data_IF_643534148402
#
_entry.id   IF_643534148402
#
_cell.length_a   1.000
_cell.length_b   1.000
_cell.length_c   1.000
_cell.angle_alpha   90.00
_cell.angle_beta   90.00
_cell.angle_gamma   90.00
#
_symmetry.space_group_name_H-M   'P 1'
#
loop_
_entity.id
_entity.type
_entity.pdbx_description
1 polymer ?
#
# COMPACT_ATOMS: atom_id res chain seq x y z
N UNK A 1 16.51 -16.65 35.52
CA UNK A 1 15.37 -16.27 34.12
C UNK A 1 14.77 -15.13 34.74
N UNK A 2 14.77 -14.43 35.58
CA UNK A 2 14.72 -12.72 35.45
C UNK A 2 14.94 -12.11 34.73
N UNK A 3 16.16 -11.93 34.33
CA UNK A 3 16.01 -11.02 33.12
C UNK A 3 15.68 -11.04 32.01
N UNK A 4 15.52 -12.22 31.49
CA UNK A 4 14.21 -12.31 30.20
C UNK A 4 13.27 -12.09 30.15
N UNK A 5 12.53 -11.83 31.27
CA UNK A 5 10.96 -11.68 31.45
C UNK A 5 11.27 -10.07 31.27
N UNK A 6 12.11 -9.54 32.13
CA UNK A 6 12.53 -7.95 32.15
C UNK A 6 12.94 -6.89 30.99
N UNK A 7 13.84 -7.75 30.01
CA UNK A 7 13.74 -7.40 28.58
C UNK A 7 12.51 -7.52 27.52
N UNK A 8 11.63 -8.45 27.79
CA UNK A 8 10.32 -8.22 27.07
C UNK A 8 9.58 -7.40 27.85
N UNK A 9 10.04 -6.67 29.12
CA UNK A 9 8.98 -5.56 29.47
C UNK A 9 9.48 -4.00 29.36
N UNK A 10 10.19 -4.38 28.65
CA UNK A 10 11.31 -3.07 28.10
C UNK A 10 10.85 -2.92 26.75
N UNK A 11 10.44 -4.25 26.37
CA UNK A 11 10.31 -4.48 24.70
C UNK A 11 9.26 -3.91 24.25
N UNK A 12 8.06 -3.06 25.18
CA UNK A 12 6.97 -3.00 25.54
C UNK A 12 6.89 -1.30 24.25
N UNK A 13 7.62 -1.07 23.35
CA UNK A 13 7.71 0.06 23.12
C UNK A 13 6.11 0.73 22.86
N UNK A 14 5.67 1.85 23.50
CA UNK A 14 4.69 2.32 23.69
C UNK A 14 3.51 2.15 22.29
N UNK A 15 2.20 1.74 21.86
CA UNK A 15 1.69 1.36 20.82
C UNK A 15 1.55 2.71 20.22
N UNK A 16 1.74 4.03 20.67
CA UNK A 16 1.38 5.18 19.60
C UNK A 16 3.31 5.02 18.88
N UNK A 17 3.90 4.92 19.37
CA UNK A 17 5.51 4.74 18.83
C UNK A 17 5.25 3.78 17.32
N UNK A 18 5.23 2.50 17.83
CA UNK A 18 5.27 1.57 16.68
C UNK A 18 4.16 2.13 15.44
N UNK A 19 3.24 2.55 16.23
CA UNK A 19 2.25 3.16 14.88
C UNK A 19 2.77 4.35 14.46
N UNK A 20 3.22 5.31 14.86
CA UNK A 20 4.08 6.20 13.99
C UNK A 20 5.31 5.67 13.06
N UNK A 21 6.00 4.48 13.32
CA UNK A 21 7.43 3.96 13.24
C UNK A 21 6.69 3.12 11.77
N UNK A 22 5.18 2.87 11.86
CA UNK A 22 4.97 1.85 10.68
C UNK A 22 4.54 2.87 9.46
N UNK A 23 3.66 3.90 10.24
CA UNK A 23 3.54 4.81 8.73
C UNK A 23 4.22 4.99 8.52
N UNK A 24 5.48 5.64 8.60
CA UNK A 24 6.48 6.38 8.32
C UNK A 24 7.63 5.41 7.36
N UNK A 25 7.28 4.11 7.94
CA UNK A 25 8.11 3.15 6.52
C UNK A 25 7.54 2.77 5.56
N UNK A 26 5.69 2.88 5.42
CA UNK A 26 5.13 2.39 5.10
C UNK A 26 4.61 3.61 3.74
N UNK A 27 4.88 5.08 4.15
CA UNK A 27 5.08 6.32 3.37
C UNK A 27 6.90 5.81 2.91
N UNK A 28 7.53 5.58 2.91
CA UNK A 28 8.93 5.43 2.62
C UNK A 28 9.01 4.66 1.46
N UNK A 29 8.24 3.29 1.86
CA UNK A 29 8.13 2.03 1.15
C UNK A 29 7.47 2.98 -0.52
N UNK A 30 6.09 3.51 0.10
CA UNK A 30 5.39 4.37 -0.88
C UNK A 30 6.24 5.05 -1.83
N UNK A 31 6.93 5.80 -1.37
CA UNK A 31 7.48 7.00 -1.85
C UNK A 31 9.04 5.91 -2.96
N UNK A 32 9.58 5.03 -2.29
CA UNK A 32 10.15 3.91 -3.08
C UNK A 32 9.52 3.52 -4.32
N UNK A 33 8.56 3.04 -4.17
CA UNK A 33 7.88 2.11 -5.15
C UNK A 33 7.60 3.14 -6.51
N UNK A 34 6.99 4.23 -5.77
CA UNK A 34 6.88 4.94 -6.86
C UNK A 34 8.27 5.78 -7.65
N UNK A 35 9.28 5.91 -7.09
CA UNK A 35 10.34 5.90 -7.95
C UNK A 35 11.08 4.60 -8.98
N UNK A 36 10.92 3.63 -8.04
CA UNK A 36 11.19 2.05 -9.45
C UNK A 36 10.72 2.39 -10.57
N UNK A 37 8.89 2.73 -10.54
CA UNK A 37 8.35 2.62 -11.49
C UNK A 37 8.67 4.21 -12.43
N UNK A 38 9.00 4.73 -12.10
CA UNK A 38 9.20 5.99 -12.58
C UNK A 38 10.72 5.90 -13.35
N UNK A 39 11.65 5.42 -11.93
CA UNK A 39 13.09 5.34 -12.93
C UNK A 39 13.02 4.33 -14.02
N UNK A 40 12.28 3.07 -14.22
CA UNK A 40 12.18 2.30 -14.87
C UNK A 40 11.18 2.88 -16.41
N UNK A 41 10.39 3.27 -16.30
CA UNK A 41 9.88 4.30 -17.15
C UNK A 41 11.04 5.08 -17.82
N UNK A 42 11.47 5.78 -17.59
CA UNK A 42 12.70 6.88 -17.58
C UNK A 42 13.65 6.23 -18.57
N UNK A 43 14.30 4.81 -17.84
CA UNK A 43 15.25 4.24 -18.71
C UNK A 43 14.52 3.61 -20.06
N UNK A 44 13.45 2.74 -19.97
CA UNK A 44 12.25 2.66 -21.10
C UNK A 44 12.71 3.91 -22.49
N UNK A 45 12.22 4.90 -21.91
CA UNK A 45 12.50 6.40 -22.45
C UNK A 45 13.90 6.54 -23.51
N UNK A 46 14.96 6.33 -22.75
CA UNK A 46 16.33 7.02 -22.83
C UNK A 46 16.95 5.60 -23.73
N UNK A 47 16.29 4.52 -23.39
CA UNK A 47 17.23 3.05 -24.13
C UNK A 47 15.98 3.12 -25.52
N UNK A 48 16.58 2.75 -26.64
CA UNK A 48 16.46 2.99 -28.16
C UNK A 48 15.11 0.91 -28.08
N UNK A 49 14.84 0.73 -26.57
CA UNK A 49 14.41 -0.74 -26.87
C UNK A 49 13.17 -0.27 -25.58
N UNK A 50 12.33 -0.98 -26.06
CA UNK A 50 10.69 -1.83 -25.39
C UNK A 50 11.48 -2.45 -23.98
N UNK A 51 12.50 -2.26 -23.30
CA UNK A 51 13.34 -3.53 -22.86
C UNK A 51 11.98 -3.95 -20.83
N UNK A 52 11.92 -4.85 -20.84
CA UNK A 52 11.31 -5.61 -19.28
C UNK A 52 12.63 -5.14 -18.48
N UNK A 53 12.54 -4.99 -17.72
CA UNK A 53 13.05 -4.69 -16.69
C UNK A 53 12.85 -5.61 -15.31
N UNK A 54 13.99 -6.60 -15.44
CA UNK A 54 13.70 -7.95 -14.90
C UNK A 54 14.47 -7.86 -13.08
N UNK A 55 13.78 -8.24 -12.70
CA UNK A 55 14.35 -8.98 -11.01
C UNK A 55 15.35 -9.66 -11.35
N UNK A 56 16.41 -9.20 -10.36
CA UNK A 56 17.89 -10.12 -11.03
C UNK A 56 18.13 -11.43 -10.21
N UNK A 57 17.21 -11.94 -9.40
CA UNK A 57 17.12 -12.74 -8.30
C UNK A 57 16.07 -13.77 -8.83
N UNK A 58 14.75 -13.67 -9.84
CA UNK A 58 13.80 -14.39 -10.46
C UNK A 58 13.75 -14.45 -11.47
N UNK A 59 14.38 -13.31 -12.45
CA UNK A 59 14.37 -13.42 -13.82
C UNK A 59 12.78 -12.75 -14.16
N UNK A 60 11.94 -12.37 -13.19
CA UNK A 60 10.46 -12.02 -13.51
C UNK A 60 10.29 -10.53 -13.85
N UNK A 61 9.98 -10.30 -14.69
CA UNK A 61 9.28 -8.69 -14.68
C UNK A 61 9.17 -8.04 -13.27
N UNK A 62 9.50 -7.11 -13.24
CA UNK A 62 9.59 -6.05 -12.10
C UNK A 62 8.26 -5.98 -11.64
N UNK A 63 7.61 -5.38 -12.90
CA UNK A 63 6.57 -3.85 -12.39
C UNK A 63 5.23 -5.15 -12.31
N UNK A 64 5.42 -6.17 -12.83
CA UNK A 64 4.26 -7.69 -12.78
C UNK A 64 4.74 -7.84 -11.09
N UNK A 65 5.85 -7.71 -10.68
CA UNK A 65 6.33 -8.37 -9.44
C UNK A 65 5.64 -7.86 -8.43
N UNK A 66 6.21 -6.30 -8.25
CA UNK A 66 5.53 -4.91 -7.56
C UNK A 66 3.97 -5.39 -7.00
N UNK A 67 3.36 -5.59 -8.59
CA UNK A 67 1.89 -5.12 -7.87
C UNK A 67 0.95 -6.15 -6.86
N UNK A 68 1.86 -7.56 -6.62
CA UNK A 68 1.49 -8.08 -5.04
C UNK A 68 2.50 -8.51 -4.42
N UNK A 69 3.55 -7.76 -4.16
CA UNK A 69 5.00 -7.63 -3.09
C UNK A 69 4.44 -7.15 -1.78
N UNK A 70 3.04 -6.41 -1.55
CA UNK A 70 2.72 -5.86 -0.38
C UNK A 70 1.66 -6.46 0.09
N UNK A 71 0.84 -7.47 -0.69
CA UNK A 71 -0.02 -8.52 -0.40
C UNK A 71 -0.40 -8.90 0.89
N UNK A 72 0.97 -9.34 0.81
CA UNK A 72 0.88 -10.63 2.64
C UNK A 72 0.62 -9.50 3.63
N UNK A 73 1.05 -8.25 3.39
CA UNK A 73 0.80 -7.05 4.68
C UNK A 73 -0.61 -6.78 5.00
N UNK A 74 -1.92 -7.47 4.62
CA UNK A 74 -3.42 -7.58 4.52
C UNK A 74 -3.58 -9.03 6.01
N UNK A 75 -2.52 -10.11 5.36
CA UNK A 75 -2.56 -11.15 6.32
C UNK A 75 -1.68 -10.96 7.84
N UNK A 76 -0.75 -10.17 7.42
CA UNK A 76 0.50 -9.77 8.72
C UNK A 76 -0.44 -9.47 10.35
N UNK A 77 0.42 -9.48 11.21
CA UNK A 77 0.01 -8.78 12.38
C UNK A 77 -0.37 -7.29 12.22
N UNK A 78 0.68 -6.71 11.29
CA UNK A 78 0.65 -5.16 11.36
C UNK A 78 -0.80 -4.59 10.92
N UNK A 79 -1.74 -5.72 10.52
CA UNK A 79 -3.39 -5.00 10.12
C UNK A 79 -3.99 -4.75 11.76
N UNK A 80 -3.57 -5.33 12.62
CA UNK A 80 -4.44 -4.56 13.79
C UNK A 80 -3.36 -3.26 14.03
N UNK A 81 -2.60 -2.39 13.16
CA UNK A 81 -2.55 -1.27 13.46
C UNK A 81 -3.42 -0.43 12.25
N UNK A 82 -3.04 -1.00 11.06
CA UNK A 82 -3.38 0.17 9.91
C UNK A 82 -4.48 -1.28 8.99
N UNK A 83 -5.23 -0.58 8.31
CA UNK A 83 -6.12 -1.54 7.32
C UNK A 83 -5.04 -1.49 6.12
N UNK A 84 -4.93 -2.51 5.74
CA UNK A 84 -4.33 -2.89 4.01
C UNK A 84 -5.59 -3.84 3.40
N UNK A 85 -5.05 -3.34 1.65
CA UNK A 85 -5.94 -3.95 0.90
C UNK A 85 -5.42 -5.26 0.99
N UNK A 86 -6.53 -5.83 0.87
CA UNK A 86 -7.17 -7.40 0.34
C UNK A 86 -7.11 -7.78 -1.04
N UNK A 87 -6.71 -6.59 -1.84
CA UNK A 87 -6.57 -6.63 -3.21
C UNK A 87 -4.95 -6.00 -3.58
N UNK A 88 -4.64 -6.35 -4.57
CA UNK A 88 -3.37 -5.45 -5.32
C UNK A 88 -3.39 -3.96 -5.18
N UNK A 89 -2.05 -3.43 -3.68
CA UNK A 89 -2.31 -2.08 -3.50
C UNK A 89 -0.63 -1.81 -3.58
N UNK A 90 0.10 -2.05 -4.66
CA UNK A 90 1.36 -1.45 -4.04
C UNK A 90 1.82 0.13 -3.77
N UNK A 91 0.63 1.17 -3.81
CA UNK A 91 1.08 2.21 -3.19
C UNK A 91 0.30 2.30 -1.88
N UNK A 92 -0.27 2.03 -0.93
CA UNK A 92 -1.39 1.56 -0.04
C UNK A 92 -2.46 2.92 -0.52
N UNK A 93 -3.27 2.78 -1.29
CA UNK A 93 -4.06 4.25 -1.64
C UNK A 93 -5.40 3.33 -0.90
N UNK A 94 -5.92 2.51 -0.96
CA UNK A 94 -7.00 1.66 -0.59
C UNK A 94 -7.95 1.96 0.38
N UNK A 95 -6.72 1.94 1.82
CA UNK A 95 -7.41 2.08 2.70
C UNK A 95 -7.41 3.78 3.32
N UNK A 96 -6.62 4.51 2.66
CA UNK A 96 -6.44 5.96 3.08
C UNK A 96 -7.76 6.39 2.38
N UNK A 97 -8.79 6.28 1.89
CA UNK A 97 -9.97 6.63 0.88
C UNK A 97 -11.09 5.98 1.40
N UNK A 98 -11.26 5.24 2.26
CA UNK A 98 -12.61 4.24 2.80
C UNK A 98 -13.23 5.12 4.33
N UNK A 99 -11.84 5.41 5.39
CA UNK A 99 -12.11 6.00 6.35
C UNK A 99 -11.84 7.58 6.99
N UNK A 100 -12.18 8.29 5.51
CA UNK A 100 -12.80 9.61 6.12
C UNK A 100 -13.93 9.64 6.25
N UNK A 101 -14.16 9.73 7.20
CA UNK A 101 -15.74 10.38 8.29
C UNK A 101 -16.38 11.86 7.61
N UNK A 102 -17.52 11.42 6.54
CA UNK A 102 -17.86 12.50 6.17
C UNK A 102 -17.94 13.36 6.73
N UNK A 103 -17.55 14.65 6.46
CA UNK A 103 -17.87 16.22 7.14
C UNK A 103 -19.34 16.09 7.15
N UNK A 104 -20.27 16.33 8.37
CA UNK A 104 -21.63 17.09 8.39
C UNK A 104 -21.45 18.02 7.81
N UNK A 105 -22.22 18.03 6.53
CA UNK A 105 -22.47 19.17 6.03
C UNK A 105 -23.73 20.06 7.12
N UNK A 106 -23.27 21.34 6.85
CA UNK A 106 -24.08 21.97 7.85
C UNK A 106 -25.33 21.88 7.70
N UNK A 107 -25.82 21.66 8.66
CA UNK A 107 -27.64 21.88 9.77
C UNK A 107 -27.05 22.64 10.49
N UNK A 108 -27.72 23.79 10.51
CA UNK A 108 -27.48 24.86 12.02
C UNK A 108 -28.96 24.37 12.44
N UNK A 109 -28.93 23.42 13.77
CA UNK A 109 -29.95 23.37 14.75
C UNK A 109 -29.26 22.72 16.22
N UNK A 110 -28.79 24.11 17.31
CA UNK A 110 -28.66 23.14 18.06
C UNK A 110 -29.38 22.77 18.91
N UNK A 111 -29.48 21.09 18.92
CA UNK A 111 -29.84 20.93 20.73
C UNK A 111 -29.29 19.81 20.96
N UNK A 112 -28.97 19.86 22.44
CA UNK A 112 -28.16 19.46 23.34
C UNK A 112 -28.51 17.96 23.50
N UNK A 113 -28.08 16.80 22.72
CA UNK A 113 -28.22 15.56 23.55
C UNK A 113 -26.62 15.18 23.83
N UNK A 114 -27.01 14.91 24.97
CA UNK A 114 -25.82 14.39 26.26
C UNK A 114 -26.00 12.67 25.63
N UNK A 115 -25.46 12.39 24.40
CA UNK A 115 -25.18 11.10 23.82
C UNK A 115 -23.83 10.85 24.76
N UNK A 116 -24.49 9.85 25.75
CA UNK A 116 -23.37 8.95 26.45
C UNK A 116 -22.81 8.10 25.33
N UNK A 117 -21.92 7.99 24.48
CA UNK A 117 -21.28 7.32 23.46
C UNK A 117 -20.64 6.57 24.79
N UNK A 118 -21.03 5.21 25.43
CA UNK A 118 -19.61 4.28 25.84
C UNK A 118 -19.21 3.55 24.30
N UNK A 119 -17.89 4.06 23.73
CA UNK A 119 -17.48 3.61 22.75
C UNK A 119 -16.57 2.55 23.81
N UNK A 120 -17.00 1.48 23.65
CA UNK A 120 -16.00 0.49 24.11
C UNK A 120 -14.50 0.08 23.58
N UNK A 121 -13.29 0.57 23.94
CA UNK A 121 -12.20 -0.19 23.75
C UNK A 121 -11.33 -0.11 22.04
N UNK A 122 -12.07 0.36 21.30
CA UNK A 122 -11.56 -0.30 19.94
C UNK A 122 -11.10 0.79 19.74
N UNK A 123 -9.18 1.42 20.28
CA UNK A 123 -8.60 2.32 19.31
C UNK A 123 -8.82 2.34 17.51
N UNK A 124 -8.83 3.64 17.16
CA UNK A 124 -9.40 3.84 15.77
C UNK A 124 -7.81 3.41 15.53
N UNK A 125 -7.92 2.17 13.87
CA UNK A 125 -6.99 1.66 12.82
C UNK A 125 -5.64 3.25 12.37
N UNK A 126 -4.48 3.11 12.80
CA UNK A 126 -3.99 4.65 11.97
C UNK A 126 -4.43 4.05 10.43
N UNK A 127 -4.31 5.49 9.62
CA UNK A 127 -4.69 5.85 8.27
C UNK A 127 -3.09 6.36 7.64
N UNK A 128 -2.72 6.17 6.43
CA UNK A 128 -2.07 6.36 5.58
C UNK A 128 -2.01 7.45 5.20
N UNK A 129 -1.52 8.73 5.58
CA UNK A 129 -1.47 10.37 4.60
C UNK A 129 -1.30 9.90 3.74
N UNK A 130 -2.34 10.61 2.74
CA UNK A 130 -1.90 10.85 0.81
C UNK A 130 -2.52 11.76 0.45
N UNK A 131 -1.00 12.70 -0.15
CA UNK A 131 -1.17 13.99 -0.40
C UNK A 131 -1.68 14.10 -2.07
N UNK A 132 -2.46 15.04 -1.77
CA UNK A 132 -3.18 15.05 -3.69
C UNK A 132 -2.38 15.21 -4.80
N UNK A 133 -1.00 15.77 -4.72
CA UNK A 133 0.54 15.56 -5.63
C UNK A 133 0.31 14.36 -5.76
N UNK A 134 0.66 13.85 -4.71
CA UNK A 134 1.04 12.25 -5.14
C UNK A 134 0.35 11.17 -5.43
N UNK A 135 -1.20 11.93 -5.64
CA UNK A 135 -1.72 10.90 -6.38
C UNK A 135 -2.00 10.83 -7.74
N UNK A 136 -1.46 11.54 -8.31
CA UNK A 136 -1.46 11.97 -10.29
C UNK A 136 -0.27 11.11 -10.27
N UNK A 137 1.44 11.34 -9.59
CA UNK A 137 2.20 9.78 -9.43
C UNK A 137 1.75 8.62 -9.23
N UNK A 138 0.98 8.14 -8.37
CA UNK A 138 0.28 6.97 -7.82
C UNK A 138 -0.54 6.34 -9.47
N UNK A 139 -1.45 6.76 -9.70
CA UNK A 139 -2.40 7.02 -10.56
C UNK A 139 -1.51 6.83 -11.71
N UNK A 140 -0.25 7.31 -12.41
CA UNK A 140 0.55 7.28 -13.49
C UNK A 140 0.81 5.59 -13.44
N UNK A 141 1.87 5.66 -12.27
CA UNK A 141 2.17 4.07 -12.13
C UNK A 141 1.92 3.05 -12.21
N UNK A 142 0.78 3.14 -11.71
CA UNK A 142 -0.68 2.27 -11.50
C UNK A 142 -1.20 1.74 -13.09
N UNK A 143 -0.95 2.99 -14.15
CA UNK A 143 -0.88 2.86 -15.40
C UNK A 143 -0.53 2.13 -16.27
N UNK A 144 1.24 2.39 -15.68
CA UNK A 144 2.12 1.48 -15.72
C UNK A 144 2.34 0.28 -15.62
N UNK A 145 2.15 -0.52 -15.05
CA UNK A 145 1.67 -1.58 -13.98
C UNK A 145 0.73 -2.62 -14.45
N UNK A 146 -0.17 -1.82 -15.29
CA UNK A 146 -1.53 -2.23 -15.58
C UNK A 146 -1.58 -3.13 -17.34
N UNK A 147 -0.68 -1.82 -17.80
CA UNK A 147 0.19 -2.26 -19.22
C UNK A 147 0.82 -3.08 -18.63
N UNK A 148 1.53 -3.15 -18.79
CA UNK A 148 2.58 -4.56 -18.15
C UNK A 148 1.76 -5.89 -18.83
N UNK A 149 0.62 -5.76 -17.04
CA UNK A 149 -0.08 -6.81 -16.81
C UNK A 149 -0.78 -7.45 -18.29
N UNK A 150 -1.27 -6.62 -18.69
CA UNK A 150 -2.29 -6.60 -20.08
C UNK A 150 -1.06 -7.53 -21.46
N UNK A 151 -0.25 -6.77 -21.55
CA UNK A 151 1.42 -7.15 -22.03
C UNK A 151 1.68 -8.51 -22.05
N UNK A 152 1.46 -9.10 -20.57
CA UNK A 152 2.21 -10.36 -20.21
C UNK A 152 1.12 -11.33 -20.64
N UNK A 153 -0.20 -10.98 -20.47
CA UNK A 153 -1.39 -11.65 -20.75
C UNK A 153 -1.48 -11.74 -22.63
N UNK A 154 -1.15 -11.45 -23.23
CA UNK A 154 -1.29 -10.90 -24.46
C UNK A 154 -0.28 -11.93 -24.81
N UNK A 155 0.86 -12.11 -24.23
CA UNK A 155 1.94 -13.00 -24.48
C UNK A 155 1.87 -14.24 -24.12
N UNK A 156 1.14 -14.95 -22.93
CA UNK A 156 0.76 -15.83 -22.87
C UNK A 156 -0.06 -16.58 -23.60
N UNK A 157 -1.43 -15.76 -23.59
CA UNK A 157 -2.56 -16.11 -24.55
C UNK A 157 -2.12 -16.26 -25.89
N UNK A 158 -0.82 -15.73 -26.49
CA UNK A 158 -0.26 -16.42 -28.10
C UNK A 158 0.02 -17.82 -28.58
N UNK A 159 0.43 -18.50 -27.11
CA UNK A 159 1.32 -19.73 -27.06
C UNK A 159 0.03 -20.76 -27.16
N UNK A 160 -1.38 -20.70 -27.35
CA UNK A 160 -2.39 -21.61 -27.39
C UNK A 160 -2.92 -21.91 -28.75
N UNK A 161 -2.24 -22.46 -30.25
CA UNK A 161 -2.65 -21.96 -30.99
C UNK A 161 -1.60 -23.73 -31.91
N UNK A 162 -1.96 -24.75 -31.18
CA UNK A 162 -1.72 -25.87 -32.25
C UNK A 162 -1.97 -27.16 -32.06
N UNK A 163 -3.12 -27.19 -32.07
CA UNK A 163 -3.31 -29.06 -32.32
C UNK A 163 -3.16 -29.07 -33.94
N UNK A 164 -2.59 -30.26 -34.27
CA UNK A 164 -2.27 -31.21 -35.25
C UNK A 164 -1.38 -30.78 -36.40
#
# INVERSE_FOLDING_TARGET
MKRVTEAHAEARQAFPEVRRELIDALLHVRLLSLEVVENIENWRAGSRGSGIWRDQATGENYLLKMKDDTRWLAESPLGEILNFSPKTDPFFVIPSTNDCPSTPTNQMTPKLQVRRQSQSGSQRKAVLPLQGSLLRRIRKAELLILRECMQARLQQGGGSASPS
#
